data_IF_898001430467
#
_entry.id   IF_898001430467
#
_cell.length_a   1.000
_cell.length_b   1.000
_cell.length_c   1.000
_cell.angle_alpha   90.00
_cell.angle_beta   90.00
_cell.angle_gamma   90.00
#
_symmetry.space_group_name_H-M   'P 1'
#
loop_
_entity.id
_entity.type
_entity.pdbx_description
1 polymer ?
#
# COMPACT_ATOMS: atom_id res chain seq x y z
N UNK A 1 -1.79 -15.39 -22.64
CA UNK A 1 -1.12 -15.54 -22.01
C UNK A 1 -0.51 -13.96 -21.29
N UNK A 2 -0.33 -12.79 -22.66
CA UNK A 2 -0.11 -11.92 -21.80
C UNK A 2 -0.89 -10.83 -20.67
N UNK A 3 -2.12 -10.99 -20.44
CA UNK A 3 -3.10 -10.36 -19.35
C UNK A 3 -2.64 -10.85 -18.33
N UNK A 4 -2.18 -12.45 -18.23
CA UNK A 4 -1.75 -13.55 -16.94
C UNK A 4 -0.77 -12.53 -16.28
N UNK A 5 0.36 -12.20 -17.17
CA UNK A 5 1.44 -11.82 -17.13
C UNK A 5 1.64 -10.36 -16.96
N UNK A 6 0.81 -9.54 -17.05
CA UNK A 6 0.43 -8.22 -16.69
C UNK A 6 0.38 -7.31 -15.36
N UNK A 7 -0.37 -8.68 -15.17
CA UNK A 7 -1.20 -8.93 -13.67
C UNK A 7 0.12 -9.91 -12.34
N UNK A 8 0.25 -10.82 -12.70
CA UNK A 8 1.57 -11.29 -11.76
C UNK A 8 2.70 -10.58 -11.63
N UNK A 9 3.07 -10.47 -12.13
CA UNK A 9 4.40 -9.25 -12.34
C UNK A 9 4.12 -8.23 -10.92
N UNK A 10 2.91 -7.06 -10.73
CA UNK A 10 2.83 -6.37 -10.24
C UNK A 10 2.84 -7.31 -8.70
N UNK A 11 1.91 -8.31 -8.66
CA UNK A 11 1.14 -8.67 -7.59
C UNK A 11 2.45 -9.05 -6.84
N UNK A 12 3.69 -9.82 -7.43
CA UNK A 12 4.67 -10.59 -6.88
C UNK A 12 5.12 -9.36 -6.81
N UNK A 13 5.78 -8.19 -7.16
CA UNK A 13 6.27 -7.31 -6.15
C UNK A 13 5.65 -7.01 -5.21
N UNK A 14 4.36 -6.50 -5.47
CA UNK A 14 3.77 -6.19 -4.07
C UNK A 14 3.91 -6.97 -2.94
N UNK A 15 4.10 -8.66 -3.13
CA UNK A 15 4.29 -9.58 -2.02
C UNK A 15 5.81 -9.04 -1.57
N UNK A 16 6.61 -8.88 -2.37
CA UNK A 16 8.13 -8.85 -1.93
C UNK A 16 8.20 -7.53 -1.30
N UNK A 17 8.15 -6.38 -1.49
CA UNK A 17 7.55 -4.79 -0.78
C UNK A 17 6.38 -5.46 0.74
N UNK A 18 5.82 -6.29 0.33
CA UNK A 18 5.22 -6.60 2.05
C UNK A 18 6.00 -7.56 2.79
N UNK A 19 6.72 -8.32 2.81
CA UNK A 19 8.05 -8.83 3.11
C UNK A 19 8.81 -8.19 3.46
N UNK A 20 9.53 -7.12 2.32
CA UNK A 20 10.72 -6.28 2.99
C UNK A 20 10.12 -5.46 4.36
N UNK A 21 8.73 -4.86 4.12
CA UNK A 21 8.29 -3.90 5.12
C UNK A 21 7.90 -4.56 6.59
N UNK A 22 7.22 -5.83 6.35
CA UNK A 22 7.52 -6.74 7.48
C UNK A 22 8.41 -6.63 8.51
N UNK A 23 9.73 -7.20 7.40
CA UNK A 23 11.01 -7.57 7.75
C UNK A 23 11.78 -6.28 8.66
N UNK A 24 11.81 -5.63 7.96
CA UNK A 24 12.17 -3.70 8.43
C UNK A 24 11.88 -3.50 9.68
N UNK A 25 10.49 -3.65 9.38
CA UNK A 25 9.65 -3.08 10.71
C UNK A 25 9.44 -3.71 12.43
N UNK A 26 10.05 -5.29 11.64
CA UNK A 26 10.55 -6.31 12.97
C UNK A 26 11.61 -5.98 13.31
N UNK A 27 12.46 -5.69 12.75
CA UNK A 27 13.99 -5.41 13.02
C UNK A 27 13.92 -4.27 13.53
N UNK A 28 13.38 -3.02 13.43
CA UNK A 28 13.35 -1.79 13.57
C UNK A 28 12.86 -1.65 15.02
N UNK A 29 11.56 -2.59 15.53
CA UNK A 29 10.45 -2.82 16.74
C UNK A 29 12.19 -4.09 18.00
N UNK A 30 12.37 -4.36 17.32
CA UNK A 30 13.54 -5.58 18.37
C UNK A 30 14.64 -4.05 18.22
N UNK A 31 15.03 -3.42 17.73
CA UNK A 31 16.49 -2.78 17.74
C UNK A 31 16.13 -1.34 19.25
N UNK A 32 14.65 -1.25 18.99
CA UNK A 32 14.41 0.08 20.00
C UNK A 32 13.98 -0.80 20.96
N UNK A 33 14.02 -1.91 21.39
CA UNK A 33 13.13 -3.24 22.29
C UNK A 33 11.60 -2.74 22.41
N UNK A 34 11.18 -2.58 21.04
CA UNK A 34 9.38 -2.70 21.40
C UNK A 34 9.20 -3.74 20.65
N UNK A 35 9.61 -5.25 20.53
CA UNK A 35 9.20 -5.82 19.74
C UNK A 35 8.36 -6.50 20.52
N UNK A 36 6.83 -7.31 20.23
CA UNK A 36 5.66 -7.46 20.72
C UNK A 36 5.10 -8.52 19.89
N UNK A 37 4.58 -9.75 20.00
CA UNK A 37 3.92 -10.88 19.14
C UNK A 37 2.61 -9.63 18.90
N UNK A 38 2.00 -8.71 19.85
CA UNK A 38 0.94 -7.95 19.24
C UNK A 38 1.21 -7.10 17.31
N UNK A 39 2.24 -6.56 17.80
CA UNK A 39 2.40 -5.86 17.03
C UNK A 39 3.07 -6.40 15.27
N UNK A 40 3.68 -7.92 15.61
CA UNK A 40 3.74 -8.75 14.47
C UNK A 40 2.46 -8.86 13.49
N UNK A 41 1.53 -9.47 15.01
CA UNK A 41 -0.01 -10.10 14.50
C UNK A 41 -0.68 -8.83 13.19
N UNK A 42 -0.60 -7.64 13.82
CA UNK A 42 -0.87 -6.45 13.35
C UNK A 42 -0.19 -6.35 11.83
N UNK A 43 0.80 -6.25 12.11
CA UNK A 43 1.27 -6.04 10.64
C UNK A 43 0.81 -7.11 9.41
N UNK A 44 0.61 -8.46 10.04
CA UNK A 44 0.08 -9.81 8.98
C UNK A 44 -1.14 -9.25 8.31
N UNK A 45 -1.85 -9.22 9.88
CA UNK A 45 -3.46 -8.74 9.48
C UNK A 45 -3.56 -7.77 8.59
N UNK A 46 -3.03 -6.81 8.65
CA UNK A 46 -2.91 -5.54 7.79
C UNK A 46 -2.72 -6.13 6.47
N UNK A 47 -1.49 -7.01 5.95
CA UNK A 47 -1.18 -7.34 4.75
C UNK A 47 -2.05 -8.11 4.14
N UNK A 48 -2.85 -8.50 5.06
CA UNK A 48 -3.93 -9.50 4.56
C UNK A 48 -5.15 -8.73 3.85
N UNK A 49 -5.39 -7.82 4.49
CA UNK A 49 -6.03 -6.34 4.15
C UNK A 49 -6.10 -5.91 2.52
N UNK A 50 -4.41 -5.96 2.59
CA UNK A 50 -4.21 -5.52 1.58
C UNK A 50 -4.25 -6.55 0.05
N UNK A 51 -4.21 -7.76 0.69
CA UNK A 51 -4.54 -8.81 -0.55
C UNK A 51 -5.71 -8.58 -1.02
N UNK A 52 -6.65 -8.24 0.15
CA UNK A 52 -8.68 -8.30 0.23
C UNK A 52 -8.90 -7.24 -0.97
N UNK A 53 -8.35 -5.99 -0.28
CA UNK A 53 -8.14 -5.00 -1.86
C UNK A 53 -8.07 -5.18 -2.79
N UNK A 54 -6.85 -5.94 -3.15
CA UNK A 54 -6.55 -5.64 -4.46
C UNK A 54 -7.37 -7.19 -5.13
N UNK A 55 -8.21 -7.86 -4.49
CA UNK A 55 -8.71 -8.63 -4.85
C UNK A 55 -10.45 -7.83 -5.51
N UNK A 56 -10.97 -6.96 -4.66
CA UNK A 56 -11.52 -6.59 -4.62
C UNK A 56 -11.60 -5.70 -5.98
N UNK A 57 -10.44 -4.97 -6.10
CA UNK A 57 -10.23 -4.13 -7.17
C UNK A 57 -10.18 -4.95 -8.52
N UNK A 58 -9.99 -6.14 -8.41
CA UNK A 58 -9.28 -6.96 -10.09
C UNK A 58 -11.27 -7.28 -10.21
N UNK A 59 -12.16 -7.43 -9.12
CA UNK A 59 -13.16 -7.74 -9.16
C UNK A 59 -14.24 -6.42 -9.39
N UNK A 60 -13.92 -5.42 -9.57
CA UNK A 60 -14.80 -4.25 -10.47
C UNK A 60 -14.08 -3.94 -11.47
N UNK A 61 -13.11 -4.53 -11.77
CA UNK A 61 -11.95 -4.63 -13.40
C UNK A 61 -12.87 -5.78 -14.08
N UNK A 62 -13.18 -7.31 -13.64
CA UNK A 62 -13.67 -8.18 -14.29
C UNK A 62 -15.66 -7.72 -14.17
N UNK A 63 -16.15 -6.89 -13.75
CA UNK A 63 -17.53 -5.94 -13.42
C UNK A 63 -17.83 -5.37 -14.47
N UNK A 64 -16.85 -4.39 -15.01
CA UNK A 64 -16.37 -3.27 -15.75
C UNK A 64 -16.43 -3.81 -17.41
N UNK A 65 -16.11 -4.72 -16.88
CA UNK A 65 -15.30 -5.46 -19.01
C UNK A 65 -16.38 -6.51 -18.30
N UNK A 66 -17.08 -6.94 -17.73
CA UNK A 66 -17.97 -7.87 -18.24
C UNK A 66 -19.80 -6.77 -18.27
N UNK A 67 -19.70 -5.50 -18.01
CA UNK A 67 -21.16 -5.02 -18.20
C UNK A 67 -21.05 -3.90 -19.57
N UNK A 68 -19.83 -3.69 -19.83
CA UNK A 68 -19.67 -2.80 -21.01
C UNK A 68 -19.67 -4.15 -21.75
N UNK A 69 -19.66 -5.16 -22.19
CA UNK A 69 -19.88 -6.03 -23.04
C UNK A 69 -21.30 -6.85 -23.42
N UNK A 70 -22.46 -6.37 -22.54
CA UNK A 70 -23.59 -6.56 -22.35
C UNK A 70 -24.13 -5.48 -22.77
N UNK A 71 -23.79 -4.02 -22.74
CA UNK A 71 -23.81 -2.77 -22.99
C UNK A 71 -23.41 -2.65 -24.76
N UNK A 72 -22.52 -3.74 -25.23
CA UNK A 72 -22.06 -3.74 -26.52
C UNK A 72 -20.89 -2.44 -26.58
N UNK A 73 -20.14 -1.83 -25.52
CA UNK A 73 -19.44 -1.21 -25.86
C UNK A 73 -17.96 -2.11 -25.23
N UNK A 74 -17.10 -1.99 -26.12
CA UNK A 74 -15.42 -2.57 -25.61
C UNK A 74 -15.10 -1.40 -24.61
N UNK A 75 -15.37 -1.95 -23.40
CA UNK A 75 -14.46 -1.40 -22.54
C UNK A 75 -13.41 -2.24 -22.21
N UNK A 76 -12.05 -1.86 -22.61
CA UNK A 76 -11.27 -3.00 -22.48
C UNK A 76 -10.01 -2.05 -21.31
N UNK A 77 -10.72 -2.62 -20.19
CA UNK A 77 -10.36 -1.94 -18.84
C UNK A 77 -9.04 -2.36 -18.27
N UNK A 78 -8.35 -3.49 -19.12
CA UNK A 78 -7.39 -4.36 -18.83
C UNK A 78 -6.68 -4.06 -17.52
N UNK A 79 -7.38 -4.31 -16.11
CA UNK A 79 -7.27 -4.22 -14.97
C UNK A 79 -6.43 -3.04 -14.33
N UNK A 80 -7.24 -2.00 -15.18
CA UNK A 80 -7.14 -0.41 -14.29
C UNK A 80 -6.96 -0.43 -13.36
N UNK A 81 -7.89 -0.61 -12.49
CA UNK A 81 -8.78 -0.12 -10.94
C UNK A 81 -7.42 -1.36 -9.98
N UNK A 82 -7.41 -2.21 -10.52
CA UNK A 82 -6.70 -3.54 -9.65
C UNK A 82 -4.86 -2.91 -9.78
N UNK A 83 -4.71 -2.57 -10.75
CA UNK A 83 -2.75 -2.18 -11.16
C UNK A 83 -2.93 -0.71 -10.30
N UNK A 84 -3.67 0.10 -10.40
CA UNK A 84 -3.96 1.13 -9.40
C UNK A 84 -3.78 1.01 -8.17
N UNK A 85 -4.54 0.12 -7.43
CA UNK A 85 -4.74 -0.36 -5.66
C UNK A 85 -3.52 -1.17 -5.95
N UNK A 86 -2.62 -1.99 -6.42
CA UNK A 86 -1.39 -2.18 -6.17
C UNK A 86 -0.32 -1.21 -6.53
N UNK A 87 -0.49 -0.42 -7.36
CA UNK A 87 0.97 0.61 -7.17
C UNK A 87 0.74 1.40 -6.07
N UNK A 88 -0.51 1.88 -5.22
CA UNK A 88 -0.79 2.89 -4.21
C UNK A 88 0.01 1.80 -3.32
N UNK A 89 -0.66 0.47 -2.93
CA UNK A 89 -0.21 0.04 -1.88
C UNK A 89 1.37 -0.25 -1.64
N UNK A 90 1.82 -0.75 -3.25
CA UNK A 90 3.62 -0.34 -3.27
C UNK A 90 4.38 0.60 -3.04
N UNK A 91 3.70 1.65 -3.27
CA UNK A 91 3.98 3.21 -2.57
C UNK A 91 3.88 3.25 -0.95
N UNK A 92 2.93 2.97 -0.21
CA UNK A 92 2.65 2.85 1.24
C UNK A 92 3.30 1.98 1.98
N UNK A 93 3.68 1.03 0.94
CA UNK A 93 4.73 -0.13 1.64
C UNK A 93 6.44 0.16 1.93
N UNK A 94 6.75 0.88 0.31
CA UNK A 94 7.73 1.55 0.55
C UNK A 94 7.86 3.02 1.20
N UNK A 95 7.17 3.56 1.69
CA UNK A 95 7.06 4.62 2.86
C UNK A 95 7.35 4.30 3.99
N UNK A 96 6.41 3.06 4.40
CA UNK A 96 7.40 2.21 5.30
C UNK A 96 8.39 1.61 5.78
N UNK A 97 9.01 0.79 4.84
CA UNK A 97 10.34 0.64 4.67
C UNK A 97 11.45 1.90 4.96
N UNK A 98 10.90 3.02 4.26
CA UNK A 98 11.91 3.80 4.46
C UNK A 98 12.09 4.62 6.26
N UNK A 99 10.82 5.07 6.65
CA UNK A 99 10.67 4.60 7.91
C UNK A 99 11.32 4.11 8.97
N UNK A 100 10.91 2.88 8.51
CA UNK A 100 11.60 1.57 9.21
C UNK A 100 13.24 1.54 9.11
N UNK A 101 13.58 1.95 7.86
CA UNK A 101 15.24 1.82 7.40
C UNK A 101 15.59 2.93 8.92
N UNK A 102 14.80 4.45 8.87
CA UNK A 102 15.32 5.09 9.67
C UNK A 102 15.64 4.98 11.11
N UNK A 103 14.39 4.25 11.18
CA UNK A 103 14.23 4.16 12.74
C UNK A 103 15.48 2.76 13.27
N UNK A 104 16.28 2.12 12.28
CA UNK A 104 17.42 1.53 12.84
C UNK A 104 18.97 1.98 12.51
N UNK A 105 18.58 3.31 12.22
CA UNK A 105 19.80 4.33 12.06
C UNK A 105 20.44 4.00 10.59
N UNK A 106 19.86 3.53 9.23
CA UNK A 106 20.26 3.43 7.87
C UNK A 106 20.42 5.40 7.26
N UNK A 107 21.46 5.63 7.31
CA UNK A 107 21.79 6.95 6.84
C UNK A 107 20.84 6.89 5.57
N UNK A 108 20.06 7.73 5.65
CA UNK A 108 18.83 8.11 4.25
C UNK A 108 18.94 9.50 3.66
N UNK A 109 19.11 9.43 2.44
CA UNK A 109 19.46 10.63 1.73
C UNK A 109 18.32 11.97 2.36
N UNK A 110 18.89 12.73 2.97
CA UNK A 110 18.13 13.73 3.18
C UNK A 110 16.77 14.54 2.46
N UNK A 111 16.81 14.56 1.06
CA UNK A 111 15.62 14.35 0.07
C UNK A 111 14.77 13.64 0.79
N UNK A 112 15.04 12.47 0.46
CA UNK A 112 13.62 11.11 0.73
C UNK A 112 13.50 11.62 2.39
N UNK A 113 14.08 12.27 3.30
CA UNK A 113 13.63 12.63 4.86
C UNK A 113 12.73 13.81 4.43
N UNK A 114 12.85 14.91 3.54
CA UNK A 114 11.74 15.71 3.55
C UNK A 114 11.02 15.42 2.98
N UNK A 115 10.97 14.48 2.14
CA UNK A 115 9.58 13.80 1.52
C UNK A 115 8.33 12.79 2.50
N UNK A 116 9.28 12.09 3.06
CA UNK A 116 8.83 11.86 4.54
C UNK A 116 7.60 12.64 5.53
N UNK A 117 8.56 13.65 5.49
CA UNK A 117 7.97 14.57 6.20
C UNK A 117 7.12 15.89 6.16
N UNK A 118 6.82 15.62 4.67
CA UNK A 118 5.69 16.42 3.79
C UNK A 118 4.82 15.22 3.81
N UNK A 119 5.05 13.96 3.40
CA UNK A 119 3.65 12.92 3.40
C UNK A 119 2.94 12.80 5.03
N UNK A 120 3.94 12.93 5.74
CA UNK A 120 3.46 13.28 7.23
C UNK A 120 2.49 14.38 7.65
N UNK A 121 3.29 15.27 7.53
CA UNK A 121 2.55 16.70 7.56
C UNK A 121 1.05 16.67 6.96
N UNK A 122 1.10 16.20 5.63
CA UNK A 122 -0.20 16.56 4.66
C UNK A 122 -1.16 15.35 5.69
N UNK A 123 -0.50 14.18 6.33
CA UNK A 123 -1.52 13.28 6.47
C UNK A 123 -2.01 14.03 8.18
N UNK A 124 -1.36 14.21 8.75
CA UNK A 124 -1.82 15.10 10.04
C UNK A 124 -2.96 16.48 9.94
N UNK A 125 -2.68 17.17 8.77
CA UNK A 125 -3.24 18.54 8.37
C UNK A 125 -4.70 17.76 7.87
N UNK A 126 -5.21 16.63 6.84
CA UNK A 126 -6.04 16.30 6.85
C UNK A 126 -7.23 15.54 7.67
N UNK A 127 -6.90 15.13 8.87
CA UNK A 127 -7.00 14.45 10.06
C UNK A 127 -7.67 15.64 10.68
N UNK A 128 -6.91 16.42 10.91
CA UNK A 128 -7.21 17.79 11.77
C UNK A 128 -8.52 18.62 11.19
N UNK A 129 -8.45 18.45 9.78
CA UNK A 129 -9.17 19.53 9.08
C UNK A 129 -11.01 18.27 9.40
N UNK A 130 -10.86 17.22 9.28
CA UNK A 130 -11.86 16.04 9.42
C UNK A 130 -12.46 15.83 10.75
N UNK A 131 -11.56 16.23 11.96
CA UNK A 131 -12.15 16.35 12.73
C UNK A 131 -13.00 17.74 13.64
N UNK A 132 -12.72 18.96 12.82
CA UNK A 132 -13.06 20.24 13.23
C UNK A 132 -14.25 20.02 13.41
N UNK A 133 -15.07 20.24 14.37
CA UNK A 133 -16.88 20.33 14.39
C UNK A 133 -17.49 21.53 13.41
N UNK A 134 -18.26 20.61 12.78
CA UNK A 134 -19.21 21.93 11.40
C UNK A 134 -19.45 23.29 12.41
N UNK A 135 -19.05 23.83 12.20
CA UNK A 135 -19.41 25.66 12.13
C UNK A 135 -21.18 25.54 12.57
N UNK A 136 -21.26 26.06 13.61
CA UNK A 136 -23.12 26.49 13.54
C UNK A 136 -22.90 28.00 13.23
#
# INVERSE_FOLDING_TARGET
MAYFKQLVVPVVVLIAVMICDYVTGMTAAWMNKELSSRKGIQGVIKKVFYLMIVAAGMGVDYLITMLGGKLGVQLDVNFVVGLLVIVWLIINELISILENSGKIGVPMPGFLMKLLDRLKQTTEKKAEVEEAPPDN
#
